data_IF_298332579048
#
_entry.id   IF_298332579048
#
_cell.length_a   1.000
_cell.length_b   1.000
_cell.length_c   1.000
_cell.angle_alpha   90.00
_cell.angle_beta   90.00
_cell.angle_gamma   90.00
#
_symmetry.space_group_name_H-M   'P 1'
#
loop_
_entity.id
_entity.type
_entity.pdbx_description
1 polymer ?
#
# COMPACT_ATOMS: atom_id res chain seq x y z
N UNK A 1 9.59 -6.69 12.81
CA UNK A 1 8.17 -7.50 13.64
C UNK A 1 7.36 -8.09 12.72
N UNK A 2 7.27 -9.48 13.21
CA UNK A 2 6.47 -10.66 12.70
C UNK A 2 4.54 -9.87 12.78
N UNK A 3 4.05 -10.74 11.48
CA UNK A 3 2.56 -10.38 11.43
C UNK A 3 1.86 -10.83 12.55
N UNK A 4 2.38 -11.79 13.19
CA UNK A 4 1.93 -12.51 14.18
C UNK A 4 1.91 -11.48 15.59
N UNK A 5 3.03 -10.82 15.49
CA UNK A 5 3.18 -10.07 16.73
C UNK A 5 2.41 -8.52 16.85
N UNK A 6 2.16 -8.36 15.43
CA UNK A 6 1.48 -6.90 15.16
C UNK A 6 0.31 -7.29 15.34
N UNK A 7 -0.26 -8.12 15.13
CA UNK A 7 -1.67 -9.00 15.03
C UNK A 7 -2.22 -8.87 16.65
N UNK A 8 -1.08 -9.65 17.48
CA UNK A 8 -1.79 -9.90 18.72
C UNK A 8 -1.93 -8.18 19.50
N UNK A 9 -0.64 -7.47 19.06
CA UNK A 9 -1.26 -5.63 19.45
C UNK A 9 -2.24 -4.99 18.80
N UNK A 10 -2.81 -5.39 17.64
CA UNK A 10 -4.16 -5.01 17.16
C UNK A 10 -5.57 -5.73 17.84
N UNK A 11 -5.09 -6.58 18.33
CA UNK A 11 -6.49 -7.91 19.23
C UNK A 11 -6.49 -7.04 20.56
N UNK A 12 -5.23 -6.47 21.27
CA UNK A 12 -5.46 -5.83 22.38
C UNK A 12 -5.86 -4.09 22.19
N UNK A 13 -6.05 -3.81 20.82
CA UNK A 13 -7.13 -2.27 20.74
C UNK A 13 -5.88 -1.52 20.51
N UNK A 14 -4.77 -1.39 19.76
CA UNK A 14 -3.74 -0.93 19.34
C UNK A 14 -3.71 -0.80 17.82
N UNK A 15 -3.95 -0.01 17.42
CA UNK A 15 -4.38 0.49 16.26
C UNK A 15 -4.02 2.11 15.47
N UNK A 16 -3.37 2.09 14.76
CA UNK A 16 -2.80 3.31 14.15
C UNK A 16 -2.13 3.12 12.52
N UNK A 17 -1.68 3.93 12.21
CA UNK A 17 -1.33 3.41 10.70
C UNK A 17 -0.10 3.23 10.38
N UNK A 18 1.27 3.06 11.70
CA UNK A 18 2.19 2.16 11.27
C UNK A 18 2.00 1.26 11.78
N UNK A 19 1.04 0.90 12.72
CA UNK A 19 0.74 -1.12 12.87
C UNK A 19 0.25 -1.69 11.67
N UNK A 20 -0.88 -0.37 11.09
CA UNK A 20 -1.31 -1.35 9.72
C UNK A 20 -0.54 -1.00 8.43
N UNK A 21 0.55 -0.34 8.47
CA UNK A 21 1.47 -0.42 7.47
C UNK A 21 2.21 -1.73 7.94
N UNK A 22 2.96 -2.00 8.80
CA UNK A 22 3.62 -3.22 8.86
C UNK A 22 2.77 -4.72 8.59
N UNK A 23 1.32 -4.46 9.41
CA UNK A 23 1.14 -5.43 8.93
C UNK A 23 0.58 -5.96 6.91
N UNK A 24 0.08 -4.32 6.51
CA UNK A 24 0.26 -4.85 4.72
C UNK A 24 1.48 -4.83 4.56
N UNK A 25 3.13 -4.77 5.11
CA UNK A 25 4.06 -4.58 4.52
C UNK A 25 3.85 -6.95 4.69
N UNK A 26 4.09 -7.05 5.95
CA UNK A 26 4.23 -8.35 6.23
C UNK A 26 3.58 -9.45 5.41
N UNK A 27 2.28 -9.44 4.80
CA UNK A 27 1.30 -9.68 4.57
C UNK A 27 1.42 -9.84 2.68
N UNK A 28 1.75 -8.46 2.34
CA UNK A 28 2.21 -8.53 0.83
C UNK A 28 3.28 -9.56 0.31
N UNK A 29 4.69 -9.46 1.60
CA UNK A 29 5.95 -10.17 1.54
C UNK A 29 5.84 -11.84 1.89
N UNK A 30 4.22 -12.07 2.51
CA UNK A 30 3.91 -13.62 2.31
C UNK A 30 2.92 -13.99 1.66
N UNK A 31 2.92 -12.76 -0.13
CA UNK A 31 2.03 -13.01 -1.29
C UNK A 31 0.75 -12.89 -0.13
N UNK A 32 0.00 -12.80 1.07
CA UNK A 32 -1.31 -12.48 0.80
C UNK A 32 -1.99 -11.33 0.89
N UNK A 33 -2.13 -11.23 -0.43
CA UNK A 33 -2.46 -10.11 -1.23
C UNK A 33 -3.63 -9.09 -0.69
N UNK A 34 -4.78 -9.68 -0.31
CA UNK A 34 -6.10 -9.48 -0.08
C UNK A 34 -6.09 -9.03 1.10
N UNK A 35 -5.54 -9.92 2.19
CA UNK A 35 -5.32 -9.47 3.21
C UNK A 35 -3.57 -8.32 3.42
N UNK A 36 -3.18 -8.05 2.71
CA UNK A 36 -2.06 -6.73 2.72
C UNK A 36 -3.08 -5.24 2.33
N UNK A 37 -3.71 -5.82 1.25
CA UNK A 37 -4.44 -4.73 0.93
C UNK A 37 -5.31 -4.31 2.16
N UNK A 38 -6.44 -4.77 2.52
CA UNK A 38 -7.02 -4.38 3.52
C UNK A 38 -6.27 -3.61 4.78
N UNK A 39 -5.13 -4.16 5.23
CA UNK A 39 -4.45 -3.56 6.29
C UNK A 39 -3.89 -2.16 5.50
N UNK A 40 -3.62 -2.29 4.32
CA UNK A 40 -3.04 -1.08 3.82
C UNK A 40 -3.60 0.51 3.68
N UNK A 41 -5.06 -0.24 3.14
CA UNK A 41 -6.15 0.71 2.68
C UNK A 41 -6.48 1.00 4.57
N UNK A 42 -6.72 0.27 5.72
CA UNK A 42 -6.46 1.10 7.25
C UNK A 42 -5.71 2.14 7.85
N UNK A 43 -4.32 1.66 6.58
CA UNK A 43 -2.95 2.95 6.97
C UNK A 43 -3.42 4.15 6.24
N UNK A 44 -3.78 4.09 5.10
CA UNK A 44 -3.92 5.36 4.41
C UNK A 44 -5.65 6.21 5.01
N UNK A 45 -6.47 5.16 5.32
CA UNK A 45 -7.36 6.23 6.19
C UNK A 45 -6.89 6.74 7.97
N UNK A 46 -5.88 6.07 8.05
CA UNK A 46 -5.63 7.02 9.29
C UNK A 46 -4.72 8.09 8.77
N UNK A 47 -3.95 7.77 7.65
CA UNK A 47 -2.67 8.89 7.81
C UNK A 47 -2.84 8.71 5.79
N UNK A 48 -3.84 9.80 5.70
CA UNK A 48 -3.53 9.80 3.83
C UNK A 48 -2.27 9.98 3.47
N UNK A 49 -1.27 10.74 3.99
CA UNK A 49 -0.23 11.51 3.29
C UNK A 49 0.86 10.09 3.62
N UNK A 50 0.50 8.90 4.17
CA UNK A 50 1.56 7.92 3.74
C UNK A 50 2.27 7.02 2.60
N UNK A 51 2.62 7.93 2.09
CA UNK A 51 2.39 7.47 0.15
C UNK A 51 3.18 5.99 0.64
N UNK A 52 4.51 5.62 1.29
CA UNK A 52 4.79 3.93 0.85
C UNK A 52 3.72 3.03 0.91
N UNK A 53 2.69 3.78 1.72
CA UNK A 53 1.39 2.63 2.24
C UNK A 53 0.53 2.88 0.67
N UNK A 54 0.55 3.89 0.03
CA UNK A 54 -0.12 4.34 -1.14
C UNK A 54 0.27 3.09 -2.45
N UNK A 55 1.78 3.21 -2.08
CA UNK A 55 2.75 2.31 -2.99
C UNK A 55 2.39 1.34 -2.66
N UNK A 56 2.40 0.51 -1.92
CA UNK A 56 1.92 -1.06 -1.53
C UNK A 56 1.10 -1.40 -1.42
N UNK A 57 -0.41 -0.36 -1.43
CA UNK A 57 -1.45 -1.05 -1.60
C UNK A 57 -1.81 -0.97 -3.38
N UNK A 58 -1.29 -0.61 -3.94
CA UNK A 58 -1.34 -0.57 -5.31
C UNK A 58 -0.49 -1.62 -5.66
N UNK A 59 0.24 -2.10 -4.90
CA UNK A 59 0.54 -3.57 -5.46
C UNK A 59 -0.01 -4.94 -5.34
N UNK A 60 -0.79 -4.86 -3.60
CA UNK A 60 -1.29 -5.23 -3.44
C UNK A 60 -2.87 -5.55 -4.01
N UNK A 61 -3.08 -4.64 -4.49
CA UNK A 61 -4.45 -4.88 -5.24
C UNK A 61 -4.22 -5.34 -6.96
N UNK A 62 -2.74 -4.83 -7.07
CA UNK A 62 -2.68 -4.87 -9.02
C UNK A 62 -2.30 -6.65 -8.85
N UNK A 63 -1.10 -7.26 -7.79
CA UNK A 63 -1.48 -8.56 -7.77
C UNK A 63 -2.72 -9.26 -7.89
N UNK A 64 -3.77 -8.94 -7.17
CA UNK A 64 -5.29 -9.11 -7.03
C UNK A 64 -6.04 -9.04 -8.22
N UNK A 65 -5.41 -8.24 -9.31
CA UNK A 65 -5.53 -8.39 -10.68
C UNK A 65 -6.92 -7.52 -11.16
N UNK A 66 -6.83 -6.71 -9.02
CA UNK A 66 -7.45 -5.09 -9.10
C UNK A 66 -7.17 -4.26 -9.73
N UNK A 67 -6.84 -4.49 -11.47
CA UNK A 67 -6.15 -2.93 -11.82
C UNK A 67 -6.89 -1.94 -12.07
N UNK A 68 -7.97 -1.39 -11.62
CA UNK A 68 -8.26 -0.33 -12.32
C UNK A 68 -8.18 0.50 -10.28
N UNK A 69 -8.32 -0.82 -9.01
CA UNK A 69 -8.08 -0.07 -8.19
C UNK A 69 -6.96 0.27 -7.94
N UNK A 70 -5.63 -0.57 -8.33
CA UNK A 70 -4.33 -0.43 -7.96
C UNK A 70 -3.93 0.83 -8.83
N UNK A 71 -4.26 1.44 -9.96
CA UNK A 71 -4.57 2.61 -10.61
C UNK A 71 -4.64 3.43 -10.01
N UNK A 72 -6.22 3.84 -9.09
CA UNK A 72 -6.46 5.18 -8.37
C UNK A 72 -5.32 5.07 -6.88
N UNK A 73 -4.89 3.70 -6.64
CA UNK A 73 -4.37 3.95 -5.48
C UNK A 73 -3.13 4.63 -5.65
N UNK A 74 -2.42 3.85 -7.04
CA UNK A 74 -1.43 4.60 -7.47
C UNK A 74 -0.97 6.63 -7.72
N UNK A 75 -2.15 6.51 -8.44
CA UNK A 75 -2.53 8.45 -8.81
C UNK A 75 -2.25 8.92 -7.51
N UNK A 76 -3.34 8.39 -6.61
CA UNK A 76 -3.41 9.20 -5.05
C UNK A 76 -1.89 8.84 -4.13
N UNK A 77 -1.52 7.88 -4.36
CA UNK A 77 0.07 7.94 -3.95
C UNK A 77 0.56 8.69 -4.39
N UNK A 78 0.76 9.15 -6.06
CA UNK A 78 1.92 9.76 -6.74
C UNK A 78 1.64 11.30 -6.20
N UNK A 79 0.29 11.80 -6.09
CA UNK A 79 0.21 12.84 -5.74
C UNK A 79 0.65 13.56 -4.22
N UNK A 80 0.45 12.25 -3.16
CA UNK A 80 0.74 12.65 -1.98
C UNK A 80 2.70 12.94 -2.05
N UNK A 81 2.85 12.17 -2.94
CA UNK A 81 4.69 11.75 -2.77
C UNK A 81 4.61 13.30 -3.21
N UNK A 82 4.53 14.16 -4.29
CA UNK A 82 4.54 14.81 -4.93
C UNK A 82 4.34 16.16 -3.85
N UNK A 83 3.48 16.53 -2.84
CA UNK A 83 2.92 17.50 -2.19
C UNK A 83 4.17 17.23 -0.78
N UNK A 84 4.36 15.92 -0.53
CA UNK A 84 5.38 15.94 0.57
C UNK A 84 6.65 15.89 -0.16
N UNK A 85 7.08 15.78 -1.21
CA UNK A 85 8.73 15.85 -1.56
C UNK A 85 9.09 15.10 -1.22
N UNK A 86 8.17 13.75 -1.78
CA UNK A 86 8.94 12.42 -1.39
C UNK A 86 9.09 12.18 -3.05
N UNK A 87 10.04 12.04 -2.93
CA UNK A 87 11.09 11.81 -4.87
C UNK A 87 11.09 10.43 -4.92
N UNK A 88 11.30 9.51 -3.53
CA UNK A 88 11.60 8.44 -3.60
C UNK A 88 10.42 7.55 -4.29
N UNK A 89 8.96 7.60 -3.84
CA UNK A 89 7.93 6.97 -3.98
C UNK A 89 7.28 7.25 -5.16
N UNK A 90 7.31 8.74 -5.17
CA UNK A 90 7.21 9.29 -6.67
C UNK A 90 7.28 8.32 -7.66
N UNK A 91 9.05 8.22 -8.10
CA UNK A 91 9.96 7.66 -8.89
C UNK A 91 9.12 6.22 -9.02
N UNK A 92 9.12 5.26 -7.96
CA UNK A 92 8.81 4.13 -8.00
C UNK A 92 6.92 3.70 -8.17
N UNK A 93 6.33 4.54 -7.54
CA UNK A 93 5.02 4.63 -8.28
C UNK A 93 4.41 4.72 -9.59
N UNK A 94 5.65 5.94 -9.89
CA UNK A 94 5.02 5.87 -11.57
C UNK A 94 5.97 5.22 -12.57
N UNK A 95 6.96 4.46 -12.13
CA UNK A 95 7.61 3.44 -12.89
C UNK A 95 6.51 2.26 -12.87
N UNK A 96 5.20 1.93 -11.81
CA UNK A 96 3.96 1.35 -12.05
C UNK A 96 2.89 1.35 -12.67
N UNK A 97 2.85 2.98 -12.56
CA UNK A 97 2.06 3.60 -13.02
C UNK A 97 1.79 3.39 -14.93
N UNK A 98 3.66 3.16 -15.46
CA UNK A 98 3.71 3.01 -16.48
C UNK A 98 3.58 1.61 -17.09
N UNK A 99 3.97 0.86 -16.14
CA UNK A 99 3.81 -0.51 -16.34
C UNK A 99 2.48 -1.41 -16.45
N UNK A 100 1.46 -0.50 -15.89
CA UNK A 100 0.11 -0.65 -15.73
C UNK A 100 -0.69 -0.28 -17.12
N UNK A 101 0.30 0.49 -17.75
CA UNK A 101 -0.79 1.48 -18.86
C UNK A 101 -0.10 0.96 -20.13
N UNK A 102 0.96 -0.06 -19.96
CA UNK A 102 1.79 -0.70 -21.48
C UNK A 102 0.50 -1.80 -21.85
N UNK A 103 0.36 -1.48 -23.00
CA UNK A 103 -0.28 -2.48 -23.57
C UNK A 103 -0.23 -3.97 -23.60
N UNK A 104 -0.95 -4.98 -23.13
CA UNK A 104 -0.63 -6.77 -23.26
C UNK A 104 -0.28 -6.59 -24.90
N UNK A 105 0.66 -7.62 -24.83
CA UNK A 105 0.96 -8.65 -25.65
C UNK A 105 0.85 -9.81 -26.39
#
# INVERSE_FOLDING_TARGET
MSTEALEKMLAKGMDNALLRFGLGKGYLDASEFAKAAEHLQRCVEFDAQYSAAWKLLGQALNKQGLSAEARAAWQQGLRVAEEKGDKQAGKEISVFLKRLDKPAR
#
